data_IF_106399057525
#
_entry.id   IF_106399057525
#
_cell.length_a   1.000
_cell.length_b   1.000
_cell.length_c   1.000
_cell.angle_alpha   90.00
_cell.angle_beta   90.00
_cell.angle_gamma   90.00
#
_symmetry.space_group_name_H-M   'P 1'
#
loop_
_entity.id
_entity.type
_entity.pdbx_description
1 polymer ?
#
# COMPACT_ATOMS: atom_id res chain seq x y z
N UNK A 1 -35.60 80.44 12.35
CA UNK A 1 -34.98 79.68 11.32
C UNK A 1 -35.98 78.57 10.24
N UNK A 2 -36.69 79.11 9.72
CA UNK A 2 -36.58 79.38 8.30
C UNK A 2 -36.77 77.98 7.71
N UNK A 3 -37.73 77.85 7.45
CA UNK A 3 -38.51 78.39 6.24
C UNK A 3 -38.62 77.22 4.99
N UNK A 4 -39.69 76.87 4.01
CA UNK A 4 -39.62 76.38 2.51
C UNK A 4 -39.63 75.13 1.92
N UNK A 5 -41.05 74.33 2.24
CA UNK A 5 -41.47 73.30 0.89
C UNK A 5 -41.22 73.52 -0.31
N UNK A 6 -41.13 73.10 -1.73
CA UNK A 6 -41.63 71.39 -1.67
C UNK A 6 -40.95 70.98 -3.02
N UNK A 7 -41.49 69.86 -3.82
CA UNK A 7 -41.08 69.33 -5.15
C UNK A 7 -40.59 67.95 -5.59
N UNK A 8 -41.25 66.84 -6.33
CA UNK A 8 -41.03 66.88 -7.54
C UNK A 8 -39.98 65.36 -7.87
N UNK A 9 -39.92 64.28 -8.08
CA UNK A 9 -39.80 64.12 -9.45
C UNK A 9 -39.61 62.06 -9.18
N UNK A 10 -40.49 61.29 -9.58
CA UNK A 10 -40.44 61.09 -11.11
C UNK A 10 -39.57 59.55 -11.12
N UNK A 11 -39.94 58.45 -10.68
CA UNK A 11 -38.70 57.52 -11.17
C UNK A 11 -39.20 55.80 -10.73
N UNK A 12 -39.96 55.49 -11.10
CA UNK A 12 -40.30 54.03 -11.94
C UNK A 12 -39.20 53.68 -12.36
N UNK A 13 -37.90 52.46 -11.59
CA UNK A 13 -37.60 51.57 -11.74
C UNK A 13 -37.68 50.34 -11.70
N UNK A 14 -38.61 49.71 -12.63
CA UNK A 14 -39.15 48.37 -12.31
C UNK A 14 -37.50 47.36 -12.32
N UNK A 15 -36.63 47.23 -10.99
CA UNK A 15 -35.68 45.81 -11.44
C UNK A 15 -36.36 44.32 -11.66
N UNK A 16 -36.26 44.36 -13.04
CA UNK A 16 -36.77 42.97 -13.40
C UNK A 16 -34.99 42.04 -12.83
N UNK A 17 -35.36 41.69 -11.90
CA UNK A 17 -34.21 40.00 -11.91
C UNK A 17 -34.88 38.82 -12.94
N UNK A 18 -34.02 39.31 -14.18
CA UNK A 18 -34.27 38.21 -14.88
C UNK A 18 -33.16 37.20 -14.39
N UNK A 19 -34.04 36.01 -13.99
CA UNK A 19 -33.16 35.05 -13.39
C UNK A 19 -32.06 34.44 -14.51
N UNK A 20 -31.28 34.27 -14.35
CA UNK A 20 -30.28 33.87 -14.91
C UNK A 20 -30.88 32.05 -15.12
N UNK A 21 -30.50 31.25 -15.80
CA UNK A 21 -30.94 30.18 -16.46
C UNK A 21 -30.13 29.02 -14.94
N UNK A 22 -31.25 28.54 -15.04
CA UNK A 22 -30.80 27.24 -14.06
C UNK A 22 -30.14 26.25 -15.64
N UNK A 23 -29.08 26.90 -15.29
CA UNK A 23 -27.81 25.56 -16.03
C UNK A 23 -27.70 24.70 -14.51
N UNK A 24 -28.82 23.48 -15.28
CA UNK A 24 -28.49 22.35 -14.60
C UNK A 24 -27.38 21.85 -14.49
N UNK A 25 -26.30 21.71 -13.87
CA UNK A 25 -25.06 21.38 -13.27
C UNK A 25 -25.66 19.68 -13.39
N UNK A 26 -26.05 18.92 -14.04
CA UNK A 26 -26.09 17.42 -13.77
C UNK A 26 -24.37 17.16 -13.13
N UNK A 27 -24.70 17.02 -11.80
CA UNK A 27 -23.68 17.05 -10.62
C UNK A 27 -23.59 15.35 -11.36
N UNK A 28 -22.19 15.33 -12.16
CA UNK A 28 -21.93 13.91 -12.35
C UNK A 28 -21.01 13.26 -10.62
N UNK A 29 -22.37 12.46 -9.81
CA UNK A 29 -21.69 12.20 -8.79
C UNK A 29 -20.87 10.97 -9.36
N UNK A 30 -19.48 11.28 -8.80
CA UNK A 30 -19.24 10.00 -8.79
C UNK A 30 -19.55 8.85 -8.23
N UNK A 31 -19.61 7.62 -9.15
CA UNK A 31 -20.36 6.67 -9.68
C UNK A 31 -19.90 6.04 -8.52
N UNK A 32 -19.01 6.31 -7.02
CA UNK A 32 -18.54 5.20 -5.25
C UNK A 32 -18.43 3.58 -6.18
N UNK A 33 -19.93 3.55 -6.39
CA UNK A 33 -19.83 2.16 -7.06
C UNK A 33 -19.22 1.42 -7.80
N UNK A 34 -18.82 1.79 -8.98
CA UNK A 34 -17.72 2.18 -10.14
C UNK A 34 -16.53 2.09 -9.57
N UNK A 35 -16.05 3.06 -8.72
CA UNK A 35 -14.54 3.21 -7.80
C UNK A 35 -14.47 2.09 -7.10
N UNK A 36 -15.23 1.39 -5.99
CA UNK A 36 -15.23 0.25 -5.13
C UNK A 36 -15.16 -0.74 -6.18
N UNK A 37 -15.72 -1.59 -7.45
CA UNK A 37 -15.37 -2.46 -7.91
C UNK A 37 -13.96 -2.39 -8.75
N UNK A 38 -13.92 -1.19 -9.03
CA UNK A 38 -12.55 -1.09 -9.56
C UNK A 38 -11.20 -1.35 -8.58
N UNK A 39 -11.68 -0.84 -7.32
CA UNK A 39 -10.60 -1.08 -5.81
C UNK A 39 -10.73 -2.91 -5.94
N UNK A 40 -12.09 -3.65 -6.02
CA UNK A 40 -12.21 -4.75 -5.98
C UNK A 40 -11.33 -6.01 -6.81
N UNK A 41 -11.63 -5.49 -8.09
CA UNK A 41 -10.61 -5.93 -9.49
C UNK A 41 -9.21 -5.73 -9.04
N UNK A 42 -8.63 -4.32 -8.47
CA UNK A 42 -7.09 -4.36 -7.96
C UNK A 42 -6.68 -4.98 -6.70
N UNK A 43 -7.28 -5.26 -5.85
CA UNK A 43 -7.57 -6.34 -4.75
C UNK A 43 -7.16 -7.84 -5.32
N UNK A 44 -8.21 -8.17 -6.04
CA UNK A 44 -7.82 -9.34 -6.67
C UNK A 44 -6.77 -10.18 -8.02
N UNK A 45 -6.32 -9.12 -8.51
CA UNK A 45 -5.14 -8.74 -9.39
C UNK A 45 -3.76 -9.08 -8.04
N UNK A 46 -3.64 -8.29 -6.82
CA UNK A 46 -2.69 -8.60 -6.25
C UNK A 46 -2.43 -9.88 -5.23
N UNK A 47 -4.22 -9.97 -4.73
CA UNK A 47 -3.79 -11.24 -4.13
C UNK A 47 -3.20 -12.44 -4.98
N UNK A 48 -4.03 -12.70 -6.51
CA UNK A 48 -3.56 -13.55 -7.66
C UNK A 48 -1.71 -13.30 -7.79
N UNK A 49 -1.24 -12.31 -7.96
CA UNK A 49 0.17 -11.62 -8.11
C UNK A 49 1.06 -12.36 -6.93
N UNK A 50 0.29 -11.82 -5.88
CA UNK A 50 1.18 -12.40 -4.42
C UNK A 50 1.02 -13.70 -4.37
N UNK A 51 -0.44 -14.96 -4.44
CA UNK A 51 -0.22 -16.25 -4.72
C UNK A 51 0.89 -16.94 -5.85
N UNK A 52 0.93 -16.13 -7.01
CA UNK A 52 2.25 -16.66 -8.00
C UNK A 52 3.72 -16.59 -7.41
N UNK A 53 3.77 -15.35 -6.58
CA UNK A 53 5.47 -15.01 -6.10
C UNK A 53 5.21 -16.21 -4.59
N UNK A 54 4.03 -16.72 -4.00
CA UNK A 54 4.77 -17.12 -2.89
C UNK A 54 4.90 -18.66 -3.06
N UNK A 55 5.12 -19.01 -4.29
CA UNK A 55 5.50 -20.25 -4.54
C UNK A 55 7.25 -20.67 -4.97
N UNK A 56 8.00 -19.80 -4.15
CA UNK A 56 9.14 -20.50 -4.32
C UNK A 56 9.19 -22.25 -4.04
N UNK A 57 8.84 -22.82 -4.88
CA UNK A 57 8.79 -24.00 -4.92
C UNK A 57 10.45 -24.49 -4.79
N UNK A 58 10.91 -24.81 -3.71
CA UNK A 58 12.26 -25.80 -3.76
C UNK A 58 11.51 -26.73 -2.34
N UNK A 59 11.67 -28.15 -2.47
CA UNK A 59 11.01 -29.10 -1.68
C UNK A 59 12.13 -28.80 -0.42
N UNK A 60 10.79 -28.16 0.52
CA UNK A 60 11.27 -27.93 1.90
C UNK A 60 12.00 -29.43 2.25
N UNK A 61 12.97 -29.53 3.03
CA UNK A 61 13.87 -30.08 3.89
C UNK A 61 13.54 -29.26 5.13
N UNK A 62 13.76 -29.73 6.39
CA UNK A 62 14.14 -29.65 7.23
C UNK A 62 15.21 -28.51 7.54
N UNK A 63 16.07 -28.65 6.48
CA UNK A 63 17.25 -27.84 6.36
C UNK A 63 17.28 -26.54 5.55
N UNK A 64 16.09 -26.65 4.85
CA UNK A 64 15.87 -25.61 4.10
C UNK A 64 14.48 -25.30 3.82
N UNK A 65 13.88 -24.86 4.78
CA UNK A 65 12.26 -24.16 4.64
C UNK A 65 12.11 -23.37 3.59
N UNK A 66 11.03 -23.48 3.10
CA UNK A 66 10.41 -22.79 2.02
C UNK A 66 10.09 -21.16 2.33
N UNK A 67 10.63 -20.22 1.42
CA UNK A 67 10.55 -18.72 2.01
C UNK A 67 12.06 -18.05 1.84
N UNK A 68 12.43 -16.72 2.07
CA UNK A 68 13.34 -15.92 1.50
C UNK A 68 13.62 -15.60 3.15
N UNK A 69 15.36 -15.90 2.61
CA UNK A 69 16.32 -16.14 4.13
C UNK A 69 16.25 -14.46 4.56
N UNK A 70 15.67 -14.08 5.88
CA UNK A 70 15.78 -12.92 6.72
C UNK A 70 17.20 -12.60 7.08
N UNK A 71 17.41 -13.38 8.13
CA UNK A 71 18.82 -13.47 8.56
C UNK A 71 19.75 -14.55 8.79
N UNK A 72 20.72 -14.34 8.93
CA UNK A 72 21.77 -15.89 9.69
C UNK A 72 22.53 -15.35 10.56
N UNK A 73 23.17 -16.20 11.27
CA UNK A 73 24.18 -16.13 12.22
C UNK A 73 25.22 -17.00 12.43
N UNK A 74 26.60 -16.84 12.23
CA UNK A 74 27.67 -17.82 12.32
C UNK A 74 28.74 -17.53 13.09
N UNK A 75 28.98 -18.77 14.14
CA UNK A 75 29.70 -18.87 14.95
C UNK A 75 30.42 -19.43 14.47
N UNK A 76 32.26 -19.34 14.75
CA UNK A 76 33.24 -20.24 14.93
C UNK A 76 34.37 -19.79 15.44
N UNK A 77 35.45 -20.78 15.71
CA UNK A 77 36.30 -20.99 16.78
C UNK A 77 35.54 -21.18 18.05
N UNK A 78 34.56 -21.90 18.17
CA UNK A 78 34.11 -22.14 19.62
C UNK A 78 34.04 -23.88 19.46
N UNK A 79 33.59 -24.62 20.51
CA UNK A 79 33.37 -26.25 20.04
C UNK A 79 31.92 -26.98 19.57
N UNK A 80 31.54 -25.61 19.37
CA UNK A 80 29.99 -25.80 18.55
C UNK A 80 29.71 -24.97 17.36
N UNK A 81 30.53 -24.83 16.07
CA UNK A 81 30.68 -23.93 15.28
C UNK A 81 29.95 -24.25 14.42
N UNK A 82 28.87 -23.37 14.43
CA UNK A 82 27.16 -23.39 13.37
C UNK A 82 27.08 -22.36 12.52
N UNK A 83 26.42 -22.74 11.68
CA UNK A 83 25.60 -21.58 11.27
C UNK A 83 24.02 -21.96 11.35
N UNK A 84 23.10 -20.55 11.94
CA UNK A 84 21.80 -20.32 12.22
C UNK A 84 21.13 -19.26 10.88
N UNK A 85 20.53 -19.90 10.36
CA UNK A 85 19.48 -19.31 9.63
C UNK A 85 17.83 -19.15 9.85
N UNK A 86 17.57 -17.77 9.24
CA UNK A 86 16.04 -17.61 10.47
C UNK A 86 15.14 -17.03 9.13
N UNK A 87 14.14 -17.22 8.59
CA UNK A 87 13.51 -18.11 7.61
C UNK A 87 12.45 -16.49 7.64
N UNK A 88 11.57 -15.86 6.44
CA UNK A 88 10.71 -14.90 6.75
C UNK A 88 9.18 -15.63 7.22
N UNK A 89 9.18 -17.11 7.26
CA UNK A 89 8.53 -17.83 7.51
C UNK A 89 8.21 -17.80 9.28
N UNK A 90 9.43 -17.63 10.13
CA UNK A 90 9.52 -18.05 11.41
C UNK A 90 10.29 -19.39 11.61
N UNK A 91 10.50 -20.15 10.45
CA UNK A 91 11.52 -21.16 10.89
C UNK A 91 12.67 -20.93 11.08
N UNK A 92 13.80 -21.94 11.46
CA UNK A 92 15.11 -21.70 11.59
C UNK A 92 15.34 -23.14 11.25
N UNK A 93 17.11 -23.09 10.29
CA UNK A 93 17.82 -23.91 10.19
C UNK A 93 19.14 -23.73 11.27
N UNK A 94 19.39 -24.79 12.09
CA UNK A 94 21.17 -24.86 12.78
C UNK A 94 21.86 -26.53 11.86
N UNK A 95 22.56 -25.40 11.31
CA UNK A 95 23.55 -26.36 10.53
C UNK A 95 25.06 -26.24 11.36
N UNK A 96 25.29 -27.82 11.56
CA UNK A 96 26.90 -27.97 11.82
C UNK A 96 27.62 -27.35 10.89
N UNK A 97 29.19 -26.62 11.16
CA UNK A 97 30.15 -26.62 10.30
C UNK A 97 31.64 -27.08 11.00
N UNK A 98 32.30 -27.48 10.09
CA UNK A 98 33.71 -27.94 10.05
C UNK A 98 34.56 -26.96 9.15
N UNK A 99 35.62 -27.35 10.02
CA UNK A 99 36.79 -26.30 8.93
C UNK A 99 37.14 -27.43 7.89
N UNK A 100 37.22 -26.90 6.54
CA UNK A 100 37.71 -27.63 5.65
C UNK A 100 39.01 -26.87 4.59
N UNK A 101 39.92 -26.84 5.62
CA UNK A 101 40.90 -26.26 5.35
C UNK A 101 41.33 -25.00 6.15
N UNK A 102 42.41 -24.47 5.17
CA UNK A 102 42.03 -23.11 5.70
C UNK A 102 41.89 -22.11 5.60
N UNK A 103 40.55 -21.28 6.50
CA UNK A 103 39.69 -19.91 6.19
C UNK A 103 38.07 -20.46 5.29
N UNK A 104 38.10 -21.71 5.11
CA UNK A 104 36.42 -22.09 4.75
C UNK A 104 35.82 -22.93 5.52
N UNK A 105 34.90 -23.14 5.55
CA UNK A 105 33.93 -23.74 6.19
C UNK A 105 32.85 -24.69 5.70
N UNK A 106 32.77 -25.54 6.10
CA UNK A 106 31.37 -26.66 5.34
C UNK A 106 29.85 -27.03 6.49
N UNK A 107 29.27 -26.47 6.09
CA UNK A 107 28.07 -26.53 6.54
C UNK A 107 26.90 -27.00 6.57
N UNK A 108 25.98 -28.12 7.02
CA UNK A 108 25.18 -28.95 6.15
C UNK A 108 24.93 -29.74 7.54
#
# INVERSE_FOLDING_TARGET
>A
MQRLIPLICLGLTSVGLTSCGLVSSSGDQPNASASIKQLEQRINQLEQELQQIKSPGGDADSKTPAGPLRSLTLRIGTEDDRLRMYWANGQTSNLICSQEGKGVWACG
#
